data_IF_663223688817
#
_entry.id   IF_663223688817
#
_cell.length_a   1.000
_cell.length_b   1.000
_cell.length_c   1.000
_cell.angle_alpha   90.00
_cell.angle_beta   90.00
_cell.angle_gamma   90.00
#
_symmetry.space_group_name_H-M   'P 1'
#
loop_
_entity.id
_entity.type
_entity.pdbx_description
1 polymer ?
#
# COMPACT_ATOMS: atom_id res chain seq x y z
N UNK A 1 -44.35 -11.90 11.62
CA UNK A 1 -43.12 -11.95 12.15
C UNK A 1 -41.48 -12.90 11.09
N UNK A 2 -40.90 -12.67 10.70
CA UNK A 2 -39.75 -13.63 10.87
C UNK A 2 -39.05 -12.62 9.45
N UNK A 3 -37.88 -12.09 10.16
CA UNK A 3 -37.25 -11.24 9.74
C UNK A 3 -36.00 -11.79 8.74
N UNK A 4 -35.97 -11.67 7.32
CA UNK A 4 -34.66 -12.23 6.86
C UNK A 4 -33.65 -11.64 7.25
N UNK A 5 -32.84 -12.02 8.00
CA UNK A 5 -31.26 -11.71 8.07
C UNK A 5 -30.72 -11.71 6.63
N UNK A 6 -30.76 -11.02 5.70
CA UNK A 6 -29.55 -10.38 4.81
C UNK A 6 -28.40 -10.69 5.46
N UNK A 7 -27.25 -11.30 5.16
CA UNK A 7 -26.37 -11.31 5.70
C UNK A 7 -25.42 -10.42 4.43
N UNK A 8 -25.12 -9.41 4.90
CA UNK A 8 -24.07 -8.27 4.03
C UNK A 8 -22.35 -8.99 3.80
N UNK A 9 -22.78 -10.17 3.06
CA UNK A 9 -21.61 -10.40 2.17
C UNK A 9 -21.03 -9.40 1.45
N UNK A 10 -20.15 -8.44 1.68
CA UNK A 10 -19.65 -7.68 0.63
C UNK A 10 -19.21 -8.64 0.08
N UNK A 11 -18.61 -8.61 -0.91
CA UNK A 11 -17.93 -9.79 -2.56
C UNK A 11 -16.58 -9.06 -1.71
N UNK A 12 -16.01 -10.42 -1.85
CA UNK A 12 -14.83 -11.13 -1.47
C UNK A 12 -14.20 -9.96 -2.47
N UNK A 13 -13.53 -9.35 -2.21
CA UNK A 13 -12.05 -8.65 -3.10
C UNK A 13 -11.53 -9.35 -3.88
N UNK A 14 -11.86 -9.38 -5.16
CA UNK A 14 -11.44 -10.30 -6.55
C UNK A 14 -9.60 -10.23 -5.97
N UNK A 15 -9.20 -11.57 -6.07
CA UNK A 15 -7.88 -11.42 -5.81
C UNK A 15 -6.66 -11.10 -7.13
N UNK A 16 -5.52 -10.95 -6.84
CA UNK A 16 -4.88 -10.82 -8.17
C UNK A 16 -4.57 -11.42 -9.44
N UNK A 17 -4.46 -12.68 -8.58
CA UNK A 17 -4.60 -13.78 -9.73
C UNK A 17 -3.25 -14.47 -9.66
N UNK A 18 -2.46 -15.32 -10.12
CA UNK A 18 -1.61 -15.90 -9.63
C UNK A 18 -0.61 -15.33 -11.38
N UNK A 19 -1.14 -15.26 -12.35
CA UNK A 19 -0.99 -14.42 -13.66
C UNK A 19 0.25 -13.03 -13.11
N UNK A 20 0.13 -12.37 -12.18
CA UNK A 20 1.20 -11.28 -11.96
C UNK A 20 2.12 -11.44 -10.95
N UNK A 21 2.55 -12.61 -10.40
CA UNK A 21 4.08 -13.31 -9.79
C UNK A 21 4.69 -13.70 -10.48
N UNK A 22 5.21 -12.69 -11.56
CA UNK A 22 6.32 -13.58 -12.67
C UNK A 22 7.27 -12.09 -12.63
N UNK A 23 8.52 -12.06 -12.81
CA UNK A 23 9.93 -10.84 -13.17
C UNK A 23 9.36 -10.11 -13.57
N UNK A 24 9.57 -8.43 -12.47
CA UNK A 24 8.99 -7.55 -13.19
C UNK A 24 7.67 -7.23 -12.38
N UNK A 25 7.17 -8.30 -12.20
CA UNK A 25 5.64 -8.25 -11.28
C UNK A 25 5.71 -8.03 -10.25
N UNK A 26 4.47 -8.62 -9.15
CA UNK A 26 4.26 -8.67 -7.79
C UNK A 26 5.20 -9.74 -7.30
N UNK A 27 5.81 -9.47 -6.29
CA UNK A 27 6.61 -10.12 -4.99
C UNK A 27 5.58 -11.10 -4.58
N UNK A 28 5.45 -12.44 -4.00
CA UNK A 28 4.88 -12.97 -3.33
C UNK A 28 5.39 -12.87 -2.00
N UNK A 29 4.26 -12.53 -1.23
CA UNK A 29 4.72 -12.12 0.70
C UNK A 29 3.93 -13.27 1.52
N UNK A 30 4.45 -13.71 2.56
CA UNK A 30 3.94 -14.58 3.44
C UNK A 30 3.75 -14.64 4.76
N UNK A 31 2.97 -15.15 5.35
CA UNK A 31 2.55 -14.80 6.98
C UNK A 31 3.90 -14.98 7.73
N UNK A 32 4.13 -14.01 8.14
CA UNK A 32 5.45 -14.58 9.54
C UNK A 32 6.67 -14.11 9.00
N UNK A 33 6.87 -13.47 7.92
CA UNK A 33 8.17 -13.19 7.18
C UNK A 33 7.93 -12.18 7.79
N UNK A 34 9.66 -11.63 7.74
CA UNK A 34 9.88 -10.17 8.39
C UNK A 34 11.06 -9.64 7.25
N UNK A 35 10.67 -8.41 6.80
CA UNK A 35 11.32 -7.49 6.37
C UNK A 35 12.05 -6.03 6.82
N UNK A 36 13.02 -6.04 6.45
CA UNK A 36 14.22 -5.00 6.72
C UNK A 36 14.39 -5.42 8.40
N UNK A 37 14.09 -6.97 8.99
CA UNK A 37 14.69 -7.59 10.24
C UNK A 37 13.48 -7.21 11.14
N UNK A 38 12.72 -5.86 11.14
CA UNK A 38 11.57 -5.51 11.68
C UNK A 38 10.02 -5.19 11.54
N UNK A 39 9.74 -5.70 10.31
CA UNK A 39 8.32 -5.55 9.39
C UNK A 39 8.00 -6.79 9.81
N UNK A 40 7.19 -7.28 10.51
CA UNK A 40 6.55 -9.09 10.04
C UNK A 40 5.49 -8.76 9.64
N UNK A 41 5.23 -9.38 8.89
CA UNK A 41 3.69 -9.61 7.97
C UNK A 41 2.89 -10.67 8.83
N UNK A 42 1.77 -9.95 9.08
CA UNK A 42 1.08 -10.55 9.77
C UNK A 42 -0.59 -10.35 8.95
N UNK A 43 -1.24 -9.58 7.91
CA UNK A 43 -2.31 -10.09 7.17
C UNK A 43 -2.21 -9.05 5.76
N UNK A 44 -2.79 -9.79 4.96
CA UNK A 44 -2.97 -9.01 3.77
C UNK A 44 -4.11 -8.24 3.88
N UNK A 45 -4.15 -6.88 3.45
CA UNK A 45 -5.26 -5.41 3.72
C UNK A 45 -5.70 -4.96 2.30
N UNK A 46 -5.24 -5.58 0.61
CA UNK A 46 -5.66 -5.34 -0.46
C UNK A 46 -4.35 -5.82 -1.22
N UNK A 47 -4.13 -5.40 -2.91
CA UNK A 47 -3.87 -5.19 -3.27
C UNK A 47 -4.38 -4.47 -4.52
N UNK A 48 -3.15 -3.63 -5.44
CA UNK A 48 -3.65 -2.61 -6.50
C UNK A 48 -2.48 -2.36 -7.43
N UNK A 49 -2.88 -2.77 -8.75
CA UNK A 49 -1.46 -2.69 -9.16
C UNK A 49 -1.75 -1.30 -10.29
N UNK A 50 -0.74 -0.22 -8.88
CA UNK A 50 -0.27 1.19 -9.86
C UNK A 50 0.96 0.92 -8.58
N UNK A 51 2.06 0.97 -9.14
CA UNK A 51 3.47 1.09 -9.12
C UNK A 51 3.32 2.38 -10.47
N UNK A 52 3.20 4.27 -9.52
CA UNK A 52 3.02 4.76 -10.16
C UNK A 52 3.99 5.24 -11.61
N UNK A 53 4.06 4.83 -12.63
CA UNK A 53 4.75 5.13 -13.67
C UNK A 53 4.87 6.28 -14.10
N UNK A 54 5.84 7.01 -13.78
CA UNK A 54 6.28 8.41 -14.13
C UNK A 54 5.48 9.16 -15.59
N UNK A 55 4.65 10.13 -14.71
CA UNK A 55 4.40 11.13 -15.68
C UNK A 55 5.63 11.96 -16.82
N UNK A 56 5.47 11.61 -17.58
CA UNK A 56 6.59 12.34 -18.73
C UNK A 56 6.08 13.65 -18.94
N UNK A 57 6.98 14.87 -18.07
CA UNK A 57 7.64 15.96 -18.60
C UNK A 57 7.80 16.83 -16.94
N UNK A 58 9.04 17.15 -17.28
CA UNK A 58 9.79 17.98 -15.32
C UNK A 58 9.87 17.36 -14.65
N UNK A 59 11.22 16.60 -14.33
CA UNK A 59 11.77 15.99 -12.86
C UNK A 59 10.44 14.78 -12.60
N UNK A 60 11.37 13.37 -13.13
CA UNK A 60 10.46 12.62 -12.64
C UNK A 60 10.98 12.46 -11.14
N UNK A 61 9.73 12.96 -10.06
CA UNK A 61 9.81 12.65 -8.85
C UNK A 61 9.44 11.16 -8.64
N UNK A 62 10.23 10.29 -7.86
CA UNK A 62 9.37 8.96 -7.73
C UNK A 62 8.82 9.44 -5.98
N UNK A 63 7.31 8.55 -6.21
CA UNK A 63 6.41 8.32 -4.70
C UNK A 63 6.98 8.08 -3.39
N UNK A 64 8.07 7.41 -3.48
CA UNK A 64 9.16 7.66 -2.53
C UNK A 64 9.77 9.19 -1.96
N UNK A 65 10.20 9.78 -2.64
CA UNK A 65 10.71 11.27 -2.66
C UNK A 65 9.41 12.32 -2.17
N UNK A 66 8.32 11.92 -2.62
CA UNK A 66 7.11 12.72 -2.54
C UNK A 66 7.00 12.16 -0.75
N UNK A 67 7.18 11.14 -0.84
CA UNK A 67 6.15 10.85 1.12
C UNK A 67 7.55 11.17 2.13
N UNK A 68 8.86 10.86 1.34
CA UNK A 68 9.82 11.77 2.80
C UNK A 68 10.18 12.74 2.71
N UNK A 69 9.52 13.48 1.75
CA UNK A 69 9.47 15.24 1.42
C UNK A 69 8.30 15.80 2.84
N UNK A 70 6.99 15.10 2.59
CA UNK A 70 5.52 15.42 3.43
C UNK A 70 6.24 14.90 5.04
N UNK A 71 7.10 13.40 4.82
CA UNK A 71 7.53 13.20 6.20
C UNK A 71 8.11 14.42 7.25
N UNK A 72 8.84 14.76 5.95
CA UNK A 72 10.15 15.56 6.68
C UNK A 72 9.35 17.20 6.67
N UNK A 73 8.30 17.67 6.32
CA UNK A 73 7.65 18.60 6.33
C UNK A 73 6.89 19.33 7.91
N UNK A 74 6.71 20.68 8.40
CA UNK A 74 6.36 20.92 9.48
C UNK A 74 5.41 19.92 10.40
N UNK A 75 5.20 19.35 11.08
CA UNK A 75 4.77 18.79 11.83
C UNK A 75 3.34 19.68 12.41
N UNK A 76 3.90 21.31 12.92
CA UNK A 76 2.95 21.69 13.16
C UNK A 76 1.51 22.52 12.27
N UNK A 77 2.15 22.02 10.85
CA UNK A 77 0.90 22.49 10.29
C UNK A 77 -0.54 21.97 10.54
N UNK A 78 -1.48 22.57 10.39
CA UNK A 78 -2.79 22.11 10.41
C UNK A 78 -2.92 21.09 9.47
N UNK A 79 -2.65 20.90 8.13
CA UNK A 79 -2.83 19.96 7.37
C UNK A 79 -1.67 18.50 7.78
N UNK A 80 -1.09 18.73 8.53
CA UNK A 80 -0.01 17.47 8.35
C UNK A 80 -0.85 16.50 8.93
N UNK A 81 -1.44 16.35 10.50
CA UNK A 81 -2.78 15.49 10.48
C UNK A 81 -3.75 15.03 9.82
N UNK A 82 -3.69 15.18 8.78
CA UNK A 82 -4.90 14.58 7.42
C UNK A 82 -4.17 14.52 6.52
N UNK A 83 -2.60 14.24 6.47
CA UNK A 83 -1.59 13.16 5.32
C UNK A 83 -1.82 11.86 5.88
N UNK A 84 -1.38 10.93 5.12
CA UNK A 84 -0.29 9.73 5.67
C UNK A 84 1.10 9.49 5.53
N UNK A 85 1.43 10.02 6.33
CA UNK A 85 2.61 10.10 6.63
C UNK A 85 3.38 8.84 7.00
N UNK A 86 4.34 8.90 5.66
CA UNK A 86 5.44 7.68 5.37
C UNK A 86 6.00 7.45 7.23
N UNK A 87 6.49 6.12 7.71
CA UNK A 87 6.96 5.69 8.58
C UNK A 87 8.17 5.61 7.91
N UNK A 88 8.35 4.62 7.32
CA UNK A 88 9.77 3.89 7.12
C UNK A 88 9.67 3.56 5.59
N UNK A 89 10.62 3.47 4.68
CA UNK A 89 11.05 3.06 3.52
C UNK A 89 12.20 2.14 3.28
N UNK A 90 12.28 1.12 2.81
CA UNK A 90 13.21 -0.08 2.14
C UNK A 90 13.34 -1.16 0.95
N UNK A 91 14.60 -0.92 0.89
CA UNK A 91 14.35 -2.16 -0.91
C UNK A 91 14.63 -3.18 -0.42
N UNK A 92 13.48 -4.12 -0.93
CA UNK A 92 13.43 -5.39 -0.76
C UNK A 92 14.00 -6.43 -2.28
N UNK A 93 14.50 -7.28 -1.74
CA UNK A 93 15.50 -8.05 -3.19
C UNK A 93 14.49 -9.19 -2.73
N UNK A 94 13.50 -9.48 -3.90
CA UNK A 94 12.80 -10.85 -4.59
C UNK A 94 13.62 -11.61 -5.43
N UNK A 95 12.35 -12.51 -5.82
CA UNK A 95 12.56 -13.45 -7.00
C UNK A 95 12.28 -12.64 -8.16
N UNK A 96 11.58 -11.83 -7.95
CA UNK A 96 10.42 -11.02 -9.00
C UNK A 96 11.42 -9.70 -9.05
N UNK A 97 12.44 -9.35 -8.57
CA UNK A 97 13.08 -8.58 -8.78
C UNK A 97 13.77 -7.26 -7.28
N UNK A 98 13.29 -5.98 -7.33
CA UNK A 98 13.80 -5.29 -6.67
C UNK A 98 12.41 -4.12 -6.13
N UNK A 99 11.85 -4.60 -5.25
CA UNK A 99 10.83 -3.88 -5.08
C UNK A 99 10.61 -2.55 -3.59
N UNK A 100 10.26 -1.73 -4.19
CA UNK A 100 10.35 -0.33 -2.73
C UNK A 100 8.92 -0.49 -1.73
N UNK A 101 9.34 -1.15 -0.65
CA UNK A 101 8.59 -0.85 0.19
C UNK A 101 8.39 0.12 1.31
N UNK A 102 6.97 0.70 0.81
CA UNK A 102 6.80 2.08 2.07
C UNK A 102 5.38 2.01 3.25
N UNK A 103 6.09 2.09 4.33
CA UNK A 103 5.69 1.55 5.89
C UNK A 103 5.02 2.91 5.83
N UNK A 104 3.58 2.89 6.22
CA UNK A 104 2.80 3.51 6.82
C UNK A 104 2.04 3.25 7.94
N UNK A 105 1.46 3.63 9.01
CA UNK A 105 0.66 3.65 9.57
C UNK A 105 -0.69 2.90 9.13
N UNK A 106 -1.21 2.08 10.11
CA UNK A 106 -2.50 1.55 9.53
C UNK A 106 -4.07 2.43 9.58
N UNK A 107 -4.19 3.29 8.30
CA UNK A 107 -5.29 4.00 7.99
C UNK A 107 -6.69 3.19 7.80
N UNK A 108 -7.79 3.66 8.04
CA UNK A 108 -9.24 2.91 7.74
C UNK A 108 -9.25 2.78 6.68
N UNK A 109 -10.67 2.08 6.42
CA UNK A 109 -10.86 1.89 4.73
C UNK A 109 -10.74 3.37 3.84
N UNK A 110 -10.90 2.94 2.81
CA UNK A 110 -10.70 4.23 1.89
C UNK A 110 -12.48 4.42 1.63
N UNK A 111 -12.47 5.59 1.63
CA UNK A 111 -14.04 6.41 1.56
C UNK A 111 -14.73 5.45 0.37
N UNK A 112 -15.84 4.84 0.40
CA UNK A 112 -16.20 4.49 -1.18
C UNK A 112 -17.20 5.29 -1.96
N UNK A 113 -16.44 6.17 -2.99
CA UNK A 113 -17.14 7.09 -3.96
C UNK A 113 -17.96 8.14 -3.15
N UNK A 114 -17.27 9.28 -2.52
CA UNK A 114 -17.93 10.18 -2.46
C UNK A 114 -18.61 10.94 -4.10
N UNK A 115 -20.12 10.44 -4.04
CA UNK A 115 -20.68 10.95 -4.97
C UNK A 115 -20.41 11.96 -6.00
#
# INVERSE_FOLDING_TARGET
MSSQNQELTAPLKAEEGPQVYHPGGFHPVHLGEVYDGKHKVLRKLGFERYSTGVMRDQKNISEREILEHLRAADPLHPGYAYISTLVDSFEHHGLNGRHICLVFRVIGEKLPNLV
#
